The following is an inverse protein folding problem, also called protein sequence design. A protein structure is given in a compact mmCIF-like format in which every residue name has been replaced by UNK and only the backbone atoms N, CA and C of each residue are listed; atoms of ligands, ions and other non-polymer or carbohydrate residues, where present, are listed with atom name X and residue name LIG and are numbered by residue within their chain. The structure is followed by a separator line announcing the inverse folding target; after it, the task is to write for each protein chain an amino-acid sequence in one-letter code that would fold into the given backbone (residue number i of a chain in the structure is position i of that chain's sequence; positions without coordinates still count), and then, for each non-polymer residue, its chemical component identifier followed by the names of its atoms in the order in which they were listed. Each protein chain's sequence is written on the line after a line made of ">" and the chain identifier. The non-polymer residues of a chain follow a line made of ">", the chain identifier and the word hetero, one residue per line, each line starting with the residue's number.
data_IF_873599911620
#
_entry.id   IF_873599911620
#
_cell.length_a   1.000
_cell.length_b   1.000
_cell.length_c   1.000
_cell.angle_alpha   90.00
_cell.angle_beta   90.00
_cell.angle_gamma   90.00
#
_symmetry.space_group_name_H-M   'P 1'
#
loop_
_entity.id
_entity.type
_entity.pdbx_description
1 polymer ?
#
# COMPACT_ATOMS: atom_id res chain seq x y z
N UNK A 1 5.77 7.52 -5.99
CA UNK A 1 5.49 5.66 -5.02
C UNK A 1 4.61 5.43 -5.74
N UNK A 2 4.75 4.19 -6.65
CA UNK A 2 4.04 3.49 -7.58
C UNK A 2 3.26 1.82 -7.22
N UNK A 3 3.86 1.89 -6.11
CA UNK A 3 3.59 0.21 -5.86
C UNK A 3 2.65 0.01 -4.84
N UNK A 4 2.30 1.12 -4.10
CA UNK A 4 0.96 1.21 -3.27
C UNK A 4 0.65 2.95 -3.28
N UNK A 5 -0.08 2.95 -2.57
CA UNK A 5 -0.77 4.10 -2.49
C UNK A 5 -0.77 5.10 -0.92
N UNK A 6 -0.47 4.53 0.17
CA UNK A 6 0.28 4.96 1.22
C UNK A 6 1.10 4.27 1.69
N UNK A 7 2.30 4.64 2.44
CA UNK A 7 2.98 3.75 3.45
C UNK A 7 2.97 5.17 4.61
N UNK A 8 2.69 4.66 6.08
CA UNK A 8 3.74 5.12 7.02
C UNK A 8 5.38 4.15 7.61
N UNK A 9 6.21 5.03 7.65
CA UNK A 9 7.41 4.56 7.86
C UNK A 9 7.94 5.40 9.73
N UNK A 10 8.82 4.74 10.34
CA UNK A 10 8.86 4.51 11.61
C UNK A 10 10.57 4.83 11.24
N UNK A 11 11.12 6.05 12.51
CA UNK A 11 12.22 5.73 12.40
C UNK A 11 12.58 5.22 13.93
N UNK A 12 14.19 5.21 14.44
CA UNK A 12 14.65 4.97 15.61
C UNK A 12 14.23 5.56 16.47
N UNK A 13 14.01 6.82 16.31
CA UNK A 13 13.82 8.15 17.10
C UNK A 13 12.28 8.33 17.46
N UNK A 14 11.65 7.86 17.32
CA UNK A 14 10.17 7.46 17.33
C UNK A 14 8.95 8.28 16.35
N UNK A 15 9.72 8.67 15.57
CA UNK A 15 8.77 9.41 14.31
C UNK A 15 7.70 9.02 13.69
N UNK A 16 7.09 8.67 12.93
CA UNK A 16 6.28 8.27 12.12
C UNK A 16 5.93 9.34 10.99
N UNK A 17 6.69 8.85 9.46
CA UNK A 17 6.08 9.70 8.17
C UNK A 17 5.04 8.96 7.53
N UNK A 18 3.95 9.83 7.31
CA UNK A 18 3.04 9.08 6.57
C UNK A 18 3.23 9.61 4.87
N UNK A 19 3.57 8.87 3.76
CA UNK A 19 3.54 9.40 2.83
C UNK A 19 2.10 8.66 1.55
N UNK A 20 1.94 9.75 0.61
CA UNK A 20 0.80 9.33 -0.38
C UNK A 20 1.08 9.19 -1.87
N UNK A 21 0.68 8.24 -2.37
CA UNK A 21 1.25 8.30 -3.98
C UNK A 21 -0.07 9.34 -4.75
N UNK A 22 0.87 10.29 -5.16
CA UNK A 22 0.08 11.69 -6.27
C UNK A 22 -0.44 10.32 -7.34
N UNK A 23 0.63 9.32 -7.64
CA UNK A 23 0.35 9.22 -9.14
C UNK A 23 -0.98 8.11 -9.07
N UNK A 24 -0.90 7.58 -8.15
CA UNK A 24 -1.99 6.47 -7.90
C UNK A 24 -3.18 7.19 -7.56
N UNK A 25 -3.17 8.58 -6.76
CA UNK A 25 -4.41 8.60 -5.98
C UNK A 25 -5.18 10.27 -7.03
N UNK A 26 -4.34 10.71 -7.52
CA UNK A 26 -4.73 12.57 -8.18
C UNK A 26 -5.62 12.12 -8.92
N UNK A 27 -6.26 10.53 -9.84
CA UNK A 27 -7.20 11.14 -10.54
C UNK A 27 -8.36 9.65 -9.99
N UNK A 28 -8.06 9.57 -8.49
CA UNK A 28 -9.03 8.93 -7.96
C UNK A 28 -10.50 9.71 -7.51
N UNK A 29 -11.85 9.38 -7.11
CA UNK A 29 -12.36 10.07 -6.34
C UNK A 29 -11.53 10.31 -4.91
N UNK A 30 -12.21 11.42 -4.18
CA UNK A 30 -11.21 11.92 -2.91
C UNK A 30 -11.76 10.66 -2.19
N UNK A 31 -12.33 10.06 -1.48
CA UNK A 31 -13.16 9.12 -1.18
C UNK A 31 -11.50 7.97 -1.06
N UNK A 32 -11.10 8.07 -1.90
CA UNK A 32 -9.82 7.21 -1.54
C UNK A 32 -8.73 7.72 -1.38
N UNK A 33 -8.13 8.80 -1.13
CA UNK A 33 -7.40 9.60 -0.86
C UNK A 33 -7.57 9.70 0.76
N UNK A 34 -8.91 9.60 1.14
CA UNK A 34 -9.04 9.96 2.21
C UNK A 34 -9.27 8.29 3.63
N UNK A 35 -9.18 7.50 2.88
CA UNK A 35 -9.66 6.28 3.18
C UNK A 35 -8.12 5.63 3.06
N UNK A 36 -6.89 6.06 2.27
CA UNK A 36 -6.06 5.53 2.24
C UNK A 36 -5.25 6.27 3.19
N UNK A 37 -5.44 7.56 3.67
CA UNK A 37 -5.14 8.40 4.42
C UNK A 37 -4.93 7.60 5.93
N UNK A 38 -6.16 8.23 6.36
CA UNK A 38 -6.77 7.11 7.63
C UNK A 38 -5.99 5.40 7.73
N UNK A 39 -6.47 4.70 6.92
CA UNK A 39 -5.52 3.81 7.02
C UNK A 39 -4.08 3.33 7.69
N UNK A 40 -3.35 5.01 6.58
CA UNK A 40 -1.77 4.93 7.37
C UNK A 40 -1.56 5.36 8.78
N UNK A 41 -2.50 6.30 8.88
CA UNK A 41 -3.15 7.26 10.72
C UNK A 41 -3.22 6.17 11.45
N UNK A 42 -3.82 4.98 11.12
CA UNK A 42 -4.05 3.73 12.23
C UNK A 42 -2.82 3.33 12.43
N UNK A 43 -1.90 2.69 11.65
CA UNK A 43 -0.48 2.72 12.11
C UNK A 43 0.57 3.47 12.63
N UNK A 44 0.22 4.67 12.29
CA UNK A 44 0.71 5.51 13.20
C UNK A 44 0.34 5.98 14.54
N UNK A 45 -1.38 5.73 14.56
CA UNK A 45 -1.49 5.54 16.14
C UNK A 45 -1.03 4.46 16.96
N UNK A 46 -0.85 3.28 15.96
CA UNK A 46 -0.86 2.12 17.09
C UNK A 46 0.77 1.89 17.83
N UNK A 47 1.62 2.83 16.25
CA UNK A 47 2.92 2.81 16.48
C UNK A 47 3.32 3.84 17.82
N UNK A 48 2.87 5.09 17.66
CA UNK A 48 3.23 5.92 18.71
C UNK A 48 1.95 5.06 20.08
N UNK A 49 1.29 5.36 20.15
CA UNK A 49 0.74 4.58 21.61
C UNK A 49 0.85 3.03 21.89
N UNK A 50 1.45 2.22 21.67
CA UNK A 50 1.05 0.99 21.55
C UNK A 50 2.71 0.14 21.48
N UNK A 51 3.45 0.99 20.25
CA UNK A 51 5.14 0.65 19.92
C UNK A 51 5.03 -0.14 19.39
N UNK A 52 3.38 -0.84 17.92
CA UNK A 52 3.39 -1.69 16.97
C UNK A 52 4.17 -1.47 16.42
N UNK A 53 5.10 -1.78 15.55
CA UNK A 53 6.10 -1.59 14.45
C UNK A 53 6.30 -2.59 13.40
N UNK A 54 4.57 -3.15 13.31
CA UNK A 54 4.29 -4.39 12.00
C UNK A 54 3.96 -3.41 11.19
N UNK A 55 4.13 -3.07 10.25
CA UNK A 55 4.13 -2.04 9.06
C UNK A 55 2.98 -2.61 8.23
N UNK A 56 2.74 -4.30 7.85
CA UNK A 56 2.13 -4.48 7.40
C UNK A 56 0.67 -5.58 8.18
N UNK A 57 1.02 -4.99 9.51
CA UNK A 57 0.07 -5.84 10.52
C UNK A 57 -1.35 -4.99 10.50
N UNK A 58 -2.57 -6.10 9.95
CA UNK A 58 -3.64 -5.71 9.94
C UNK A 58 -4.83 -6.97 11.30
N UNK A 59 -3.78 -6.25 12.73
CA UNK A 59 -4.03 -7.28 13.90
C UNK A 59 -5.73 -6.57 14.45
N UNK A 60 -6.53 -6.87 15.13
CA UNK A 60 -7.16 -7.13 16.03
C UNK A 60 -7.55 -5.37 16.55
N UNK A 61 -5.84 -4.75 17.03
CA UNK A 61 -6.45 -3.62 17.29
C UNK A 61 -6.17 -2.46 16.01
N UNK A 62 -5.67 -2.67 14.67
CA UNK A 62 -6.17 -2.32 13.51
C UNK A 62 -7.23 -2.22 13.21
N UNK A 63 -8.26 -3.59 12.65
CA UNK A 63 -9.37 -4.14 12.84
C UNK A 63 -10.15 -2.85 13.40
N UNK A 64 -9.76 -2.86 14.99
CA UNK A 64 -10.57 -2.17 15.39
C UNK A 64 -11.05 -0.44 15.65
N UNK A 65 -9.46 0.17 15.38
CA UNK A 65 -9.97 1.38 14.65
C UNK A 65 -10.69 1.67 13.38
N UNK A 66 -9.93 0.91 12.50
CA UNK A 66 -10.74 0.91 11.04
C UNK A 66 -12.24 0.38 11.16
N UNK A 67 -12.94 -0.14 11.73
CA UNK A 67 -14.22 -0.77 12.33
C UNK A 67 -15.07 0.42 12.46
N UNK A 68 -14.21 1.38 14.21
CA UNK A 68 -14.54 1.90 14.98
C UNK A 68 -14.98 3.64 13.90
N UNK A 69 -14.16 3.68 13.09
CA UNK A 69 -14.26 5.13 11.81
C UNK A 69 -14.93 5.00 10.98
N UNK A 70 -15.17 3.58 10.11
CA UNK A 70 -15.92 3.51 9.36
C UNK A 70 -17.27 3.37 9.85
N UNK A 71 -17.66 3.31 10.70
CA UNK A 71 -18.64 2.91 11.85
C UNK A 71 -19.64 4.98 11.93
N UNK A 72 -18.03 5.56 12.09
CA UNK A 72 -18.27 6.80 12.80
C UNK A 72 -18.27 8.22 11.77
N UNK A 73 -17.85 7.81 10.65
CA UNK A 73 -17.79 8.20 9.72
C UNK A 73 -18.25 8.32 8.35
N UNK A 74 -18.95 6.77 8.02
CA UNK A 74 -19.56 6.35 7.15
C UNK A 74 -18.70 5.83 5.97
N UNK A 75 -17.28 5.73 5.97
CA UNK A 75 -16.07 5.05 5.32
C UNK A 75 -16.21 3.96 4.92
N UNK A 76 -15.44 3.56 4.60
CA UNK A 76 -15.16 1.81 4.12
C UNK A 76 -13.12 1.74 4.08
N UNK A 77 -12.43 2.12 5.08
CA UNK A 77 -11.16 2.24 5.17
C UNK A 77 -11.37 0.34 5.49
N UNK A 78 -10.05 -0.31 4.62
CA UNK A 78 -10.30 -1.45 4.22
C UNK A 78 -8.80 -2.05 4.16
N UNK A 79 -8.47 -3.73 4.78
CA UNK A 79 -7.14 -3.51 4.87
C UNK A 79 -6.39 -3.84 3.36
N UNK A 80 -7.20 -4.24 2.47
CA UNK A 80 -6.71 -4.16 0.98
C UNK A 80 -6.63 -3.06 0.59
N UNK A 81 -6.19 -2.44 -0.20
CA UNK A 81 -6.49 -1.44 -1.17
C UNK A 81 -6.15 -1.90 -2.50
N UNK A 82 -7.24 -1.67 -3.46
CA UNK A 82 -7.33 -2.09 -4.52
C UNK A 82 -6.78 -1.14 -6.00
N UNK A 83 -5.69 -0.92 -6.01
CA UNK A 83 -4.12 -0.56 -6.80
C UNK A 83 -3.89 -0.92 -7.86
N UNK A 84 -4.69 -2.24 -8.59
CA UNK A 84 -3.80 -3.02 -8.97
C UNK A 84 -4.01 -2.75 -10.39
N UNK A 85 -4.84 -2.32 -10.94
CA UNK A 85 -4.54 -1.58 -12.16
C UNK A 85 -4.20 -0.31 -12.71
N UNK A 86 -4.14 0.39 -11.56
CA UNK A 86 -3.04 1.75 -11.56
C UNK A 86 -2.05 1.04 -11.80
N UNK A 87 -1.33 0.06 -10.63
CA UNK A 87 0.02 -0.25 -10.33
C UNK A 87 0.60 -1.19 -11.88
N UNK A 88 -0.02 -1.67 -12.54
CA UNK A 88 0.35 -2.34 -13.88
C UNK A 88 -0.11 -1.27 -14.73
N UNK A 89 -0.61 -0.31 -14.86
CA UNK A 89 -0.07 0.84 -15.89
C UNK A 89 1.30 1.53 -15.31
N UNK A 90 1.34 1.85 -14.73
CA UNK A 90 3.00 2.19 -14.19
C UNK A 90 3.88 0.99 -14.37
N UNK A 91 3.82 -0.13 -14.42
CA UNK A 91 4.68 -0.95 -15.00
C UNK A 91 5.24 -1.03 -16.22
N UNK A 92 5.79 0.14 -16.83
CA UNK A 92 6.08 0.15 -18.36
C UNK A 92 7.50 -0.97 -18.57
N UNK A 93 8.34 -1.06 -17.52
CA UNK A 93 9.74 -1.81 -17.82
C UNK A 93 9.12 -3.30 -17.78
N UNK A 94 9.60 -4.04 -18.81
CA UNK A 94 9.59 -5.68 -18.58
C UNK A 94 11.00 -6.23 -19.03
N UNK A 95 11.15 -7.43 -18.78
CA UNK A 95 11.81 -8.69 -18.63
C UNK A 95 11.62 -9.82 -19.66
N UNK A 96 11.75 -10.33 -20.19
CA UNK A 96 11.95 -11.93 -20.22
C UNK A 96 13.29 -13.16 -19.97
N UNK A 97 12.91 -13.93 -18.89
CA UNK A 97 14.01 -14.40 -18.84
C UNK A 97 14.51 -16.01 -19.88
N UNK A 98 15.48 -15.47 -20.66
CA UNK A 98 16.33 -16.44 -22.03
C UNK A 98 15.78 -18.09 -21.97
N UNK A 99 16.30 -18.24 -20.03
CA UNK A 99 16.14 -19.96 -20.06
C UNK A 99 15.29 -20.71 -20.00
N UNK A 100 15.06 -21.72 -18.80
CA UNK A 100 13.83 -22.75 -18.95
C UNK A 100 12.80 -21.84 -18.03
N UNK A 101 13.18 -21.02 -17.75
CA UNK A 101 11.84 -20.21 -16.64
C UNK A 101 10.51 -19.84 -17.17
N UNK A 102 10.73 -19.57 -18.84
CA UNK A 102 9.50 -18.87 -19.50
C UNK A 102 8.35 -19.75 -20.30
N UNK A 103 8.58 -21.30 -19.65
CA UNK A 103 7.16 -22.10 -19.77
C UNK A 103 6.97 -21.80 -18.72
N UNK A 104 7.76 -21.93 -17.22
CA UNK A 104 7.13 -22.36 -16.05
C UNK A 104 6.19 -21.34 -15.44
N UNK A 105 5.08 -22.24 -14.75
CA UNK A 105 4.37 -21.08 -13.99
C UNK A 105 4.96 -20.29 -12.66
N UNK A 106 4.00 -19.42 -12.37
CA UNK A 106 3.05 -18.68 -12.60
C UNK A 106 3.31 -17.33 -13.45
N UNK A 107 4.81 -17.02 -13.51
CA UNK A 107 5.46 -15.65 -13.97
C UNK A 107 5.97 -16.47 -15.71
N UNK A 108 5.83 -17.17 -15.70
CA UNK A 108 6.58 -17.52 -17.42
C UNK A 108 8.13 -17.14 -17.73
N UNK A 109 8.65 -16.56 -16.48
CA UNK A 109 9.94 -15.54 -16.92
C UNK A 109 9.79 -14.17 -17.29
N UNK A 110 8.83 -13.54 -17.34
CA UNK A 110 8.38 -12.35 -16.91
C UNK A 110 8.65 -11.51 -15.71
N UNK A 111 9.26 -10.44 -15.86
CA UNK A 111 9.55 -9.65 -14.92
C UNK A 111 9.10 -8.40 -15.19
N UNK A 112 8.02 -7.80 -14.97
CA UNK A 112 7.37 -5.76 -15.06
C UNK A 112 7.62 -5.18 -13.80
N UNK A 113 7.78 -4.10 -13.74
CA UNK A 113 8.41 -2.87 -12.61
C UNK A 113 8.02 -1.40 -13.37
N UNK A 114 7.93 -0.55 -12.65
CA UNK A 114 7.87 1.00 -12.78
C UNK A 114 8.97 1.49 -12.95
N UNK A 115 10.25 0.96 -12.51
CA UNK A 115 11.99 1.77 -12.92
C UNK A 115 12.45 0.78 -13.73
N UNK A 116 13.02 1.40 -14.98
CA UNK A 116 14.29 0.91 -15.65
C UNK A 116 15.44 0.25 -14.71
N UNK A 117 14.94 -1.29 -13.84
CA UNK A 117 15.94 -1.81 -13.26
C UNK A 117 15.70 -3.61 -13.62
N UNK A 118 16.91 -4.18 -14.00
CA UNK A 118 16.67 -5.58 -14.62
C UNK A 118 17.13 -6.56 -13.03
#
# INVERSE_FOLDING_TARGET
>A
MYSCAGICSYDRGGLCDIALSEPLLKLRPRKDLIETLLHEMIHAYLFVTCRDQDRDGHGPNFKEHMYRINKAAGLNISIYHDFHDEVELYKTHWWRCNGPCHTMKPHFGIVRRSTNRA
#
